data_IF_153801172485
#
_entry.id   IF_153801172485
#
_cell.length_a   1.000
_cell.length_b   1.000
_cell.length_c   1.000
_cell.angle_alpha   90.00
_cell.angle_beta   90.00
_cell.angle_gamma   90.00
#
_symmetry.space_group_name_H-M   'P 1'
#
loop_
_entity.id
_entity.type
_entity.pdbx_description
1 polymer ?
#
# COMPACT_ATOMS: atom_id res chain seq x y z
N UNK A 1 5.70 17.03 23.77
CA UNK A 1 4.76 16.72 22.77
C UNK A 1 5.20 16.17 21.45
N UNK A 2 4.09 14.83 21.27
CA UNK A 2 4.60 13.82 20.27
C UNK A 2 4.42 14.74 18.88
N UNK A 3 4.84 15.07 18.02
CA UNK A 3 4.80 15.86 16.87
C UNK A 3 3.93 15.33 16.16
N UNK A 4 2.82 16.17 15.86
CA UNK A 4 1.70 15.46 14.52
C UNK A 4 2.28 14.48 13.18
N UNK A 5 2.11 12.97 13.12
CA UNK A 5 2.93 12.35 12.04
C UNK A 5 2.27 13.35 10.66
N UNK A 6 3.52 12.92 9.83
CA UNK A 6 2.93 13.52 8.48
C UNK A 6 2.04 12.77 7.65
N UNK A 7 0.80 13.46 6.92
CA UNK A 7 0.09 12.30 5.88
C UNK A 7 0.74 12.07 4.76
N UNK A 8 1.09 10.87 4.24
CA UNK A 8 1.57 10.78 2.77
C UNK A 8 0.26 9.94 2.23
N UNK A 9 0.50 10.57 0.73
CA UNK A 9 -0.61 10.08 -0.50
C UNK A 9 0.30 9.67 -1.67
N UNK A 10 0.32 8.34 -2.18
CA UNK A 10 0.80 8.17 -3.49
C UNK A 10 -0.03 7.36 -4.91
N UNK A 11 0.41 8.11 -6.05
CA UNK A 11 -0.72 7.83 -7.03
C UNK A 11 0.46 7.42 -8.16
N UNK A 12 0.40 5.71 -8.69
CA UNK A 12 1.04 5.77 -10.03
C UNK A 12 -0.43 5.68 -11.08
N UNK A 13 0.05 6.57 -12.12
CA UNK A 13 -1.06 6.76 -13.60
C UNK A 13 -1.28 5.57 -14.07
N UNK A 14 0.15 4.80 -14.08
CA UNK A 14 0.82 4.05 -14.99
C UNK A 14 -0.18 2.47 -15.14
N UNK A 15 -0.91 1.80 -13.96
CA UNK A 15 -1.53 0.92 -13.77
C UNK A 15 -3.10 1.38 -15.11
N UNK A 16 -3.51 2.47 -14.99
CA UNK A 16 -4.81 3.41 -14.73
C UNK A 16 -4.69 3.45 -16.50
N UNK A 17 -3.83 4.13 -17.20
CA UNK A 17 -4.01 4.34 -18.56
C UNK A 17 -3.91 3.22 -19.31
N UNK A 18 -3.08 1.76 -18.39
CA UNK A 18 -2.61 0.87 -19.12
C UNK A 18 -4.31 -0.07 -18.80
N UNK A 19 -5.37 0.14 -18.63
CA UNK A 19 -6.55 -0.55 -18.34
C UNK A 19 -6.24 -1.67 -17.70
N UNK A 20 -5.51 -1.75 -16.58
CA UNK A 20 -5.14 -2.91 -15.38
C UNK A 20 -6.51 -3.54 -14.83
N UNK A 21 -7.31 -2.67 -14.54
CA UNK A 21 -8.71 -2.96 -14.04
C UNK A 21 -9.73 -3.49 -15.13
N UNK A 22 -9.98 -3.43 -16.29
CA UNK A 22 -10.70 -3.91 -17.71
C UNK A 22 -11.58 -2.73 -16.96
N UNK A 23 -11.82 -2.19 -17.24
CA UNK A 23 -12.49 -0.74 -16.80
C UNK A 23 -12.57 0.77 -17.70
N UNK A 24 -11.43 0.45 -18.58
CA UNK A 24 -11.32 1.42 -19.29
C UNK A 24 -10.30 2.42 -18.31
N UNK A 25 -9.59 3.65 -19.29
CA UNK A 25 -8.48 4.76 -19.07
C UNK A 25 -9.53 5.55 -17.85
N UNK A 26 -9.41 5.28 -16.26
CA UNK A 26 -9.74 6.02 -15.40
C UNK A 26 -9.13 6.93 -14.97
N UNK A 27 -8.44 7.37 -15.22
CA UNK A 27 -7.45 8.25 -15.14
C UNK A 27 -7.58 10.03 -14.11
N UNK A 28 -8.69 10.28 -15.64
CA UNK A 28 -9.73 11.66 -14.95
C UNK A 28 -10.24 11.23 -13.62
N UNK A 29 -10.98 10.47 -13.59
CA UNK A 29 -11.82 10.40 -11.81
C UNK A 29 -10.89 9.92 -11.14
N UNK A 30 -9.73 9.44 -10.95
CA UNK A 30 -9.02 9.12 -10.27
C UNK A 30 -8.00 10.64 -10.14
N UNK A 31 -7.46 11.26 -10.71
CA UNK A 31 -7.20 12.70 -10.61
C UNK A 31 -8.09 13.15 -9.59
N UNK A 32 -9.26 13.45 -9.98
CA UNK A 32 -10.31 14.48 -9.05
C UNK A 32 -10.63 13.41 -7.51
N UNK A 33 -10.56 12.22 -7.72
CA UNK A 33 -10.77 11.59 -6.73
C UNK A 33 -9.64 11.70 -5.60
N UNK A 34 -7.87 11.83 -6.13
CA UNK A 34 -7.00 11.72 -5.32
C UNK A 34 -6.78 13.16 -4.91
N UNK A 35 -7.36 14.51 -5.67
CA UNK A 35 -7.08 15.55 -5.45
C UNK A 35 -7.99 15.96 -4.35
N UNK A 36 -9.59 15.24 -4.19
CA UNK A 36 -10.64 15.37 -3.04
C UNK A 36 -10.16 14.65 -1.70
N UNK A 37 -9.19 13.64 -2.15
CA UNK A 37 -8.82 12.74 -1.02
C UNK A 37 -7.89 13.60 -0.21
N UNK A 38 -7.04 14.06 -0.91
CA UNK A 38 -6.03 15.14 0.07
C UNK A 38 -6.27 16.88 0.14
N UNK A 39 -7.26 17.04 -0.51
CA UNK A 39 -8.15 18.17 0.17
C UNK A 39 -8.88 17.59 1.58
N UNK A 40 -9.86 16.98 1.29
CA UNK A 40 -10.53 16.32 3.15
C UNK A 40 -8.88 16.40 4.53
N UNK A 41 -7.70 15.65 3.67
CA UNK A 41 -6.90 15.99 5.15
C UNK A 41 -6.70 17.36 5.34
N UNK A 42 -6.34 18.27 4.52
CA UNK A 42 -6.14 19.35 5.33
C UNK A 42 -6.91 19.81 5.76
N UNK A 43 -8.39 19.29 6.54
CA UNK A 43 -9.13 19.87 6.96
C UNK A 43 -8.58 19.69 8.22
N UNK A 44 -7.79 18.43 8.70
CA UNK A 44 -7.23 17.99 9.80
C UNK A 44 -5.86 18.14 10.01
N UNK A 45 -4.90 17.94 9.24
CA UNK A 45 -3.27 18.25 9.14
C UNK A 45 -3.04 19.22 8.05
N UNK A 46 -1.68 19.84 8.77
CA UNK A 46 -0.58 20.35 7.77
C UNK A 46 0.22 20.34 7.47
N UNK A 47 1.03 19.05 7.39
CA UNK A 47 2.20 18.15 7.02
C UNK A 47 1.54 17.17 5.85
N UNK A 48 1.27 17.52 4.74
CA UNK A 48 0.76 16.20 4.33
C UNK A 48 1.86 16.51 2.49
N UNK A 49 2.03 15.12 2.56
CA UNK A 49 2.65 15.20 0.99
C UNK A 49 2.32 13.75 0.33
N UNK A 50 2.37 14.10 -1.61
CA UNK A 50 1.60 13.82 -2.27
C UNK A 50 3.17 13.25 -3.47
N UNK A 51 2.92 11.78 -2.94
CA UNK A 51 4.31 11.44 -4.13
C UNK A 51 3.14 10.77 -5.66
N UNK A 52 3.72 11.20 -6.60
CA UNK A 52 2.90 10.98 -7.84
C UNK A 52 4.21 10.69 -9.02
N UNK A 53 3.99 9.49 -10.19
CA UNK A 53 4.52 9.72 -11.25
C UNK A 53 4.18 10.95 -12.26
N UNK A 54 4.89 10.73 -13.24
CA UNK A 54 4.96 12.03 -14.61
C UNK A 54 3.52 12.54 -14.68
N UNK A 55 2.62 11.13 -15.11
CA UNK A 55 1.64 11.35 -15.87
C UNK A 55 0.51 12.03 -15.03
N UNK A 56 0.41 11.43 -13.56
CA UNK A 56 -0.19 12.52 -12.27
C UNK A 56 0.10 13.82 -12.18
N UNK A 57 1.69 13.81 -11.85
CA UNK A 57 2.17 15.40 -11.58
C UNK A 57 1.47 16.12 -12.42
N UNK A 58 1.35 16.03 -13.81
CA UNK A 58 0.99 16.84 -15.00
C UNK A 58 -0.65 18.04 -14.14
N UNK A 59 -1.45 16.92 -13.35
CA UNK A 59 -2.59 17.46 -12.92
C UNK A 59 -2.51 17.39 -11.82
N UNK A 60 -1.58 17.01 -10.50
CA UNK A 60 -1.64 17.13 -8.90
C UNK A 60 -0.91 18.32 -8.50
N UNK A 61 0.11 18.69 -9.38
CA UNK A 61 1.00 19.77 -9.14
C UNK A 61 0.68 20.66 -8.22
N UNK A 62 0.07 21.55 -8.48
CA UNK A 62 -0.58 22.60 -7.44
C UNK A 62 -1.55 22.58 -6.44
N UNK A 63 -1.65 20.96 -6.10
CA UNK A 63 -2.44 20.42 -4.96
C UNK A 63 -2.03 21.73 -3.81
N UNK A 64 -2.65 22.12 -2.60
CA UNK A 64 -1.69 22.91 -1.79
C UNK A 64 -0.92 21.88 -0.90
N UNK A 65 -0.31 20.78 -1.18
CA UNK A 65 0.29 19.75 0.01
C UNK A 65 1.90 20.30 -0.84
N UNK A 66 2.55 19.13 -0.43
CA UNK A 66 4.03 19.15 -1.15
C UNK A 66 3.91 17.81 -2.06
N UNK A 67 4.28 18.31 -3.64
CA UNK A 67 4.03 17.17 -4.80
C UNK A 67 5.77 16.81 -4.91
N UNK A 68 5.70 15.36 -4.65
CA UNK A 68 6.89 14.68 -4.93
C UNK A 68 7.08 14.34 -6.48
N UNK A 69 7.50 14.46 -7.11
CA UNK A 69 7.53 13.67 -8.46
C UNK A 69 8.56 12.14 -8.16
N UNK A 70 7.99 10.91 -8.00
CA UNK A 70 8.81 9.44 -8.19
C UNK A 70 8.95 8.98 -9.51
N UNK A 71 10.12 8.83 -9.94
CA UNK A 71 10.39 7.63 -10.89
C UNK A 71 10.39 6.42 -9.87
N UNK A 72 9.36 5.34 -10.46
CA UNK A 72 9.48 4.09 -10.06
C UNK A 72 9.01 3.60 -11.41
N UNK A 73 9.43 2.10 -11.17
CA UNK A 73 9.62 0.98 -12.23
C UNK A 73 7.98 0.84 -12.80
N UNK A 74 7.69 1.32 -14.21
CA UNK A 74 6.11 1.29 -14.52
C UNK A 74 6.00 -0.53 -14.75
N UNK A 75 4.99 -0.77 -13.45
CA UNK A 75 4.36 -2.49 -13.62
C UNK A 75 2.97 -1.84 -13.73
N UNK A 76 2.57 -2.73 -14.34
CA UNK A 76 0.81 -2.49 -14.76
C UNK A 76 0.83 -2.95 -13.42
N UNK A 77 0.55 -4.43 -12.76
CA UNK A 77 0.22 -5.07 -11.86
C UNK A 77 0.60 -5.02 -10.47
N UNK A 78 1.60 -4.35 -10.08
CA UNK A 78 2.04 -3.63 -8.90
C UNK A 78 1.34 -2.64 -8.50
N UNK A 79 0.78 -2.08 -8.74
CA UNK A 79 0.54 -0.70 -8.69
C UNK A 79 0.49 0.20 -7.40
N UNK A 80 1.11 -0.75 -6.05
CA UNK A 80 1.20 -0.29 -4.68
C UNK A 80 2.69 0.07 -4.57
N UNK A 81 3.40 0.29 -6.11
CA UNK A 81 4.95 0.12 -5.73
C UNK A 81 5.13 1.92 -5.84
N UNK A 82 3.88 2.49 -5.59
CA UNK A 82 4.06 4.14 -5.63
C UNK A 82 3.76 3.88 -4.37
N UNK A 83 3.28 3.15 -3.25
CA UNK A 83 2.58 3.17 -2.13
C UNK A 83 4.22 3.01 -1.19
N UNK A 84 4.80 1.88 -1.47
CA UNK A 84 6.31 1.55 -1.48
C UNK A 84 7.18 2.24 -1.16
N UNK A 85 7.25 3.11 -2.37
CA UNK A 85 8.40 4.09 -2.38
C UNK A 85 7.90 5.37 -1.77
N UNK A 86 7.06 5.51 -1.52
CA UNK A 86 6.60 6.88 -0.79
C UNK A 86 7.05 6.43 0.45
N UNK A 87 6.80 5.11 1.33
CA UNK A 87 6.83 4.81 2.59
C UNK A 87 8.42 4.45 3.12
N UNK A 88 8.96 4.53 1.70
CA UNK A 88 10.55 4.24 1.47
C UNK A 88 11.40 6.21 2.15
N UNK A 89 11.02 6.80 1.45
CA UNK A 89 11.06 7.95 1.73
C UNK A 89 10.63 8.51 3.19
N UNK A 90 10.02 7.91 4.01
CA UNK A 90 9.83 8.29 5.62
C UNK A 90 10.69 8.29 6.59
N UNK A 91 11.02 8.89 6.88
CA UNK A 91 12.20 9.09 8.57
C UNK A 91 11.95 9.42 9.57
N UNK A 92 10.80 9.87 9.50
CA UNK A 92 9.93 10.15 10.62
C UNK A 92 8.55 9.26 10.93
N UNK A 93 7.73 9.29 11.94
CA UNK A 93 6.51 8.47 12.09
C UNK A 93 5.38 9.65 11.13
N UNK A 94 4.56 8.21 10.38
CA UNK A 94 3.81 8.93 9.46
C UNK A 94 2.76 8.26 9.19
N UNK A 95 1.45 8.55 8.53
CA UNK A 95 0.37 7.64 8.38
C UNK A 95 0.43 8.14 6.12
N UNK A 96 -0.06 6.73 5.98
CA UNK A 96 -0.48 6.64 4.65
C UNK A 96 -1.74 6.55 4.40
N UNK A 97 -2.11 7.15 3.47
CA UNK A 97 -3.88 7.01 3.51
C UNK A 97 -4.21 6.64 1.77
N UNK A 98 -4.44 5.78 1.34
CA UNK A 98 -5.18 5.17 -0.19
C UNK A 98 -5.97 6.57 -0.56
N UNK A 99 -5.63 6.85 -2.01
CA UNK A 99 -6.51 8.22 -2.74
C UNK A 99 -7.95 7.59 -2.90
N UNK A 100 -8.44 6.85 -2.60
CA UNK A 100 -9.98 6.89 -2.41
C UNK A 100 -10.38 7.32 -1.06
N UNK A 101 -9.64 6.90 -0.12
CA UNK A 101 -10.30 7.13 1.22
C UNK A 101 -10.45 8.98 1.44
N UNK A 102 -11.40 9.07 2.35
CA UNK A 102 -12.19 10.21 2.65
C UNK A 102 -12.10 9.75 4.34
N UNK A 103 -11.06 10.85 5.16
CA UNK A 103 -11.02 11.09 6.25
C UNK A 103 -12.32 12.13 6.50
N UNK A 104 -13.20 11.83 7.63
CA UNK A 104 -14.31 12.41 8.06
C UNK A 104 -13.72 13.35 9.81
N UNK A 105 -12.53 12.57 10.19
CA UNK A 105 -12.43 12.92 11.39
C UNK A 105 -10.56 12.71 11.47
N UNK A 106 -10.13 14.03 12.78
CA UNK A 106 -8.77 13.20 12.90
C UNK A 106 -8.28 11.81 13.52
N UNK A 107 -7.36 11.22 13.35
CA UNK A 107 -6.78 9.72 13.55
C UNK A 107 -5.88 10.17 14.68
N UNK A 108 -6.59 8.74 15.73
CA UNK A 108 -6.04 9.17 16.67
C UNK A 108 -4.31 8.49 16.25
N UNK A 109 -3.51 9.00 17.04
CA UNK A 109 -1.89 8.75 16.80
C UNK A 109 -1.16 8.07 17.56
N UNK A 110 -1.97 7.61 18.75
CA UNK A 110 -1.57 7.25 20.14
C UNK A 110 -1.09 5.69 19.13
N UNK A 111 -0.12 5.24 18.69
CA UNK A 111 0.24 4.19 18.24
C UNK A 111 1.59 3.66 18.90
N UNK A 112 1.25 2.54 18.85
CA UNK A 112 2.84 1.66 19.69
C UNK A 112 4.17 1.54 18.14
N UNK A 113 3.52 1.00 17.60
CA UNK A 113 4.44 0.33 16.15
C UNK A 113 3.68 0.99 15.01
N UNK A 114 2.29 0.41 14.77
CA UNK A 114 1.83 1.04 13.27
C UNK A 114 0.01 0.73 13.89
N UNK A 115 -0.39 1.16 12.40
CA UNK A 115 -1.58 1.50 12.51
C UNK A 115 -2.42 0.80 11.10
N UNK A 116 -3.94 0.64 11.30
CA UNK A 116 -4.04 -0.35 10.40
C UNK A 116 -5.24 -0.17 9.93
N UNK A 117 -6.06 0.38 9.31
CA UNK A 117 -7.84 0.36 9.39
C UNK A 117 -8.81 -0.36 9.59
N UNK A 118 -8.44 -1.82 9.06
CA UNK A 118 -9.27 -2.56 9.65
C UNK A 118 -8.94 -4.41 9.04
N UNK A 119 -9.33 -5.51 9.37
CA UNK A 119 -9.17 -6.19 9.06
C UNK A 119 -10.14 -6.77 8.07
N UNK A 120 -9.32 -7.47 7.02
CA UNK A 120 -10.26 -8.18 5.68
C UNK A 120 -11.47 -8.68 6.11
N UNK A 121 -12.55 -8.45 5.34
CA UNK A 121 -13.62 -9.46 5.41
C UNK A 121 -13.68 -10.74 4.86
N UNK A 122 -12.74 -10.81 3.89
CA UNK A 122 -13.33 -11.68 2.83
C UNK A 122 -11.71 -12.31 2.58
N UNK A 123 -10.97 -12.47 3.86
CA UNK A 123 -9.52 -13.36 3.77
C UNK A 123 -10.25 -14.98 3.15
N UNK A 124 -10.77 -15.73 3.11
CA UNK A 124 -11.24 -17.18 2.36
C UNK A 124 -11.40 -16.99 1.19
N UNK A 125 -11.58 -15.73 0.46
CA UNK A 125 -12.47 -16.02 -0.77
C UNK A 125 -11.27 -15.27 -1.62
N UNK A 126 -10.20 -14.32 -0.86
CA UNK A 126 -9.54 -13.76 -1.94
C UNK A 126 -7.77 -13.64 -1.96
N UNK A 127 -7.45 -14.13 -0.46
CA UNK A 127 -6.23 -14.33 -0.04
C UNK A 127 -5.94 -15.82 -0.14
N UNK A 128 -6.62 -16.86 0.44
CA UNK A 128 -6.15 -18.22 0.75
C UNK A 128 -5.49 -18.62 -0.14
N UNK A 129 -6.16 -18.93 -1.55
CA UNK A 129 -5.28 -19.63 -2.59
C UNK A 129 -3.94 -19.08 -3.14
N UNK A 130 -3.84 -17.53 -3.06
CA UNK A 130 -3.14 -16.83 -3.56
C UNK A 130 -1.63 -17.04 -2.36
N UNK A 131 -1.83 -17.12 -0.73
CA UNK A 131 -1.21 -17.03 0.07
C UNK A 131 -0.54 -18.67 -0.19
N UNK A 132 -1.30 -19.84 -0.19
CA UNK A 132 -0.87 -21.19 -1.08
C UNK A 132 -0.36 -21.11 -2.12
N UNK A 133 0.03 -20.27 -2.59
CA UNK A 133 0.86 -20.45 -3.98
C UNK A 133 1.90 -19.71 -3.58
N UNK A 134 1.95 -18.50 -2.91
CA UNK A 134 3.64 -17.83 -1.85
C UNK A 134 4.42 -18.72 -1.38
N UNK A 135 3.21 -19.37 -0.83
CA UNK A 135 3.73 -20.56 0.34
C UNK A 135 5.09 -21.22 -0.34
N UNK A 136 4.49 -21.72 -1.37
CA UNK A 136 5.56 -22.79 -2.04
C UNK A 136 6.96 -21.95 -2.69
N UNK A 137 7.27 -20.89 -2.17
CA UNK A 137 8.26 -19.96 -2.23
C UNK A 137 8.99 -19.06 -1.51
N UNK A 138 8.81 -18.87 -0.11
CA UNK A 138 9.19 -18.25 0.89
C UNK A 138 10.09 -19.20 1.96
N UNK A 139 10.42 -20.27 1.66
CA UNK A 139 10.94 -21.09 2.84
C UNK A 139 12.34 -20.23 3.51
N UNK A 140 12.63 -19.25 2.96
CA UNK A 140 13.84 -18.32 3.46
C UNK A 140 13.43 -16.97 3.73
N UNK A 141 11.61 -16.81 3.90
CA UNK A 141 11.76 -15.79 4.78
C UNK A 141 11.01 -15.94 6.13
N UNK A 142 11.58 -16.20 7.09
CA UNK A 142 11.30 -16.34 8.44
C UNK A 142 10.44 -15.56 8.72
N UNK A 143 9.67 -14.46 8.42
CA UNK A 143 8.44 -13.94 8.66
C UNK A 143 7.41 -14.37 8.30
N UNK A 144 7.45 -14.89 6.90
CA UNK A 144 6.59 -15.97 6.41
C UNK A 144 5.45 -16.81 7.08
N UNK A 145 4.05 -16.81 6.82
CA UNK A 145 3.11 -18.04 7.70
C UNK A 145 2.29 -18.33 6.54
N UNK A 146 1.99 -19.68 7.00
CA UNK A 146 1.39 -20.18 5.27
C UNK A 146 0.09 -19.81 5.75
N UNK A 147 -0.92 -20.08 6.43
CA UNK A 147 -2.00 -19.45 6.43
C UNK A 147 -2.70 -18.81 7.89
N UNK A 148 -2.33 -17.67 8.07
CA UNK A 148 -2.84 -16.70 9.49
C UNK A 148 -4.32 -16.41 9.28
N UNK A 149 -5.41 -17.23 8.78
CA UNK A 149 -6.96 -16.88 8.35
C UNK A 149 -7.24 -15.44 8.28
N UNK A 150 -6.61 -14.58 8.26
CA UNK A 150 -6.73 -13.16 7.83
C UNK A 150 -5.94 -12.04 7.25
N UNK A 151 -5.85 -11.42 7.03
CA UNK A 151 -5.37 -9.97 6.20
C UNK A 151 -5.68 -8.61 6.88
N UNK A 152 -5.20 -7.60 6.65
CA UNK A 152 -5.72 -6.25 7.26
C UNK A 152 -5.67 -5.45 5.55
N UNK A 153 -6.73 -4.63 5.53
CA UNK A 153 -6.71 -3.38 4.81
C UNK A 153 -5.33 -2.53 4.85
N UNK A 154 -5.02 -2.20 3.67
CA UNK A 154 -3.95 -0.96 3.92
C UNK A 154 -4.42 0.32 3.10
N UNK A 155 -5.53 0.71 2.98
CA UNK A 155 -6.32 1.93 3.28
C UNK A 155 -5.97 3.63 4.19
N UNK A 156 -5.29 2.93 5.10
CA UNK A 156 -5.02 3.56 5.87
C UNK A 156 -3.70 2.53 6.60
N UNK A 157 -2.70 3.14 6.69
CA UNK A 157 -0.98 2.36 6.91
C UNK A 157 -0.58 3.37 7.38
N UNK A 158 -0.21 3.54 9.16
CA UNK A 158 0.89 4.18 9.89
C UNK A 158 1.79 3.13 10.25
N UNK A 159 3.08 4.02 10.28
CA UNK A 159 4.56 3.37 11.25
C UNK A 159 4.87 4.35 11.93
N UNK A 160 5.31 4.24 13.25
CA UNK A 160 5.64 4.92 14.54
C UNK A 160 7.08 4.43 14.82
N UNK A 161 6.72 2.76 14.87
CA UNK A 161 8.34 1.80 14.47
C UNK A 161 9.00 2.44 13.16
N UNK A 162 10.16 2.59 13.14
CA UNK A 162 10.36 2.85 11.71
C UNK A 162 11.45 1.49 10.93
N UNK A 163 11.62 0.73 12.48
CA UNK A 163 12.39 -0.79 11.88
C UNK A 163 11.27 -1.36 11.44
N UNK A 164 10.24 -1.45 12.40
CA UNK A 164 8.83 -2.17 11.93
C UNK A 164 8.91 -1.74 10.57
N UNK A 165 8.91 -0.54 9.85
CA UNK A 165 8.66 0.01 8.44
C UNK A 165 9.46 -0.55 7.58
N UNK A 166 10.81 -0.62 7.72
CA UNK A 166 11.95 -0.61 7.05
C UNK A 166 12.13 -2.43 6.69
N UNK A 167 11.85 -3.28 7.64
CA UNK A 167 11.20 -4.64 7.80
C UNK A 167 10.32 -4.83 6.83
N UNK A 168 8.94 -4.17 6.72
CA UNK A 168 8.11 -4.35 5.89
C UNK A 168 8.71 -3.99 4.38
N UNK A 169 9.16 -3.14 4.22
CA UNK A 169 9.92 -2.52 2.86
C UNK A 169 10.80 -3.74 2.60
N UNK A 170 11.45 -4.38 3.32
CA UNK A 170 12.58 -5.01 2.62
C UNK A 170 11.60 -6.69 1.82
N UNK A 171 10.59 -7.17 3.24
CA UNK A 171 9.37 -8.35 3.29
C UNK A 171 8.75 -8.21 1.74
N UNK A 172 8.75 -6.73 1.54
CA UNK A 172 7.65 -6.18 0.10
C UNK A 172 8.66 -6.65 -1.02
N UNK A 173 9.77 -6.21 -0.96
CA UNK A 173 10.55 -6.53 -2.24
C UNK A 173 10.89 -8.04 -2.49
N UNK A 174 11.01 -8.44 -1.33
CA UNK A 174 11.43 -10.27 -1.25
C UNK A 174 10.10 -10.94 -2.18
N UNK A 175 9.01 -10.68 -1.62
CA UNK A 175 8.02 -11.17 -2.27
C UNK A 175 7.93 -10.76 -3.94
N UNK A 176 8.16 -9.78 -4.17
CA UNK A 176 8.00 -8.76 -5.43
C UNK A 176 8.83 -9.61 -6.33
N UNK A 177 9.97 -10.00 -5.52
CA UNK A 177 10.91 -11.30 -6.59
C UNK A 177 10.39 -12.52 -7.07
N UNK A 178 9.84 -12.98 -6.23
CA UNK A 178 9.26 -14.18 -6.02
C UNK A 178 7.67 -13.60 -6.81
N UNK A 179 6.89 -12.88 -6.95
CA UNK A 179 6.18 -12.80 -8.02
C UNK A 179 6.56 -12.81 -8.99
N UNK A 180 7.72 -11.64 -10.11
CA UNK A 180 7.71 -11.50 -11.03
C UNK A 180 8.79 -13.06 -11.40
N UNK A 181 9.75 -13.94 -11.21
CA UNK A 181 10.44 -14.85 -11.40
C UNK A 181 8.89 -15.85 -11.11
N UNK A 182 8.11 -15.82 -10.55
CA UNK A 182 6.98 -16.94 -11.16
C UNK A 182 5.76 -16.50 -11.50
N UNK A 183 5.79 -15.35 -12.51
CA UNK A 183 4.82 -14.90 -13.05
C UNK A 183 3.94 -15.68 -14.05
N UNK A 184 4.34 -16.85 -14.60
CA UNK A 184 3.55 -17.73 -15.68
C UNK A 184 3.28 -18.53 -15.06
N UNK A 185 3.45 -19.14 -13.46
CA UNK A 185 2.50 -19.79 -12.58
C UNK A 185 1.52 -19.09 -12.13
N UNK A 186 1.45 -18.45 -11.90
CA UNK A 186 0.68 -17.24 -11.28
C UNK A 186 -0.54 -16.79 -12.09
N UNK A 187 -0.29 -17.04 -13.74
CA UNK A 187 -1.20 -16.37 -14.09
C UNK A 187 -2.17 -17.22 -14.96
N UNK A 188 -2.79 -18.51 -14.02
CA UNK A 188 -3.89 -19.01 -14.14
C UNK A 188 -4.74 -18.02 -12.60
N UNK A 189 -4.75 -17.97 -11.96
CA UNK A 189 -4.79 -17.27 -10.81
C UNK A 189 -5.62 -15.71 -10.94
N UNK A 190 -4.55 -14.90 -11.71
CA UNK A 190 -4.92 -13.96 -12.06
C UNK A 190 -6.23 -14.06 -13.35
N UNK A 191 -6.65 -14.69 -13.66
CA UNK A 191 -7.90 -15.23 -15.06
C UNK A 191 -8.69 -15.65 -14.40
N UNK A 192 -8.60 -16.42 -12.94
CA UNK A 192 -10.10 -16.04 -12.19
C UNK A 192 -10.42 -15.52 -11.33
N UNK A 193 -9.54 -14.08 -11.59
CA UNK A 193 -9.75 -12.80 -10.88
C UNK A 193 -8.77 -12.41 -9.55
N UNK A 194 -8.25 -13.34 -9.10
CA UNK A 194 -7.13 -13.15 -8.07
C UNK A 194 -6.43 -11.93 -8.16
N UNK A 195 -5.83 -11.17 -7.30
CA UNK A 195 -4.87 -10.46 -7.63
C UNK A 195 -3.79 -10.58 -6.22
N UNK A 196 -2.55 -11.42 -6.81
CA UNK A 196 -1.38 -11.49 -5.87
C UNK A 196 -0.51 -10.25 -5.28
N UNK A 197 -0.86 -9.38 -5.65
CA UNK A 197 -0.19 -7.92 -5.13
C UNK A 197 -0.76 -7.81 -4.17
N UNK A 198 -2.03 -8.25 -3.62
CA UNK A 198 -2.55 -7.77 -2.33
C UNK A 198 -2.05 -8.95 -1.70
N UNK A 199 -1.73 -9.57 -1.60
CA UNK A 199 -0.84 -10.39 -0.69
C UNK A 199 0.48 -10.32 -0.39
N UNK A 200 1.35 -9.64 -1.41
CA UNK A 200 2.82 -9.00 -1.67
C UNK A 200 2.50 -7.76 -0.30
N UNK A 201 1.46 -6.94 -0.80
CA UNK A 201 1.25 -5.47 0.41
C UNK A 201 0.17 -6.05 1.82
N UNK A 202 -0.82 -6.32 1.90
CA UNK A 202 -1.67 -6.66 3.29
C UNK A 202 -1.47 -7.91 3.92
N UNK A 203 -1.45 -9.07 3.23
CA UNK A 203 -0.88 -10.55 3.48
C UNK A 203 0.14 -10.22 4.60
N UNK A 204 0.99 -10.38 3.58
CA UNK A 204 2.78 -9.86 4.47
C UNK A 204 2.88 -9.04 4.84
N UNK A 205 2.09 -8.09 5.21
CA UNK A 205 2.20 -7.13 6.28
C UNK A 205 1.69 -7.59 8.08
N UNK A 206 0.45 -8.93 7.36
CA UNK A 206 0.65 -9.09 8.43
C UNK A 206 0.95 -10.12 9.11
N UNK A 207 2.02 -11.31 8.23
CA UNK A 207 2.47 -12.49 8.29
C UNK A 207 3.97 -11.81 9.57
N UNK A 208 4.90 -10.53 9.07
CA UNK A 208 5.60 -9.77 9.47
C UNK A 208 4.75 -9.36 11.12
N UNK A 209 3.86 -8.73 11.23
CA UNK A 209 3.66 -8.79 12.60
C UNK A 209 2.70 -9.87 13.20
N UNK A 210 2.81 -10.73 12.86
CA UNK A 210 2.28 -12.34 13.61
C UNK A 210 3.84 -12.83 13.99
N UNK A 211 5.10 -12.82 13.06
CA UNK A 211 6.29 -13.38 13.54
C UNK A 211 6.86 -12.47 14.82
N UNK A 212 6.52 -11.02 14.16
CA UNK A 212 7.10 -10.03 15.71
C UNK A 212 5.88 -10.02 16.95
N UNK A 213 4.95 -10.88 16.78
CA UNK A 213 3.98 -10.80 18.22
C UNK A 213 3.70 -9.32 18.37
N UNK A 214 3.42 -8.29 17.22
CA UNK A 214 2.76 -6.99 17.27
C UNK A 214 1.77 -7.12 16.92
N UNK A 215 0.76 -6.62 17.40
CA UNK A 215 -0.55 -6.28 17.29
C UNK A 215 -0.74 -5.07 16.54
N UNK A 216 -1.43 -4.33 15.70
CA UNK A 216 -1.52 -2.91 14.89
C UNK A 216 -2.55 -2.54 15.77
N UNK A 217 -3.06 -1.27 16.01
CA UNK A 217 -3.91 -0.28 16.63
C UNK A 217 -4.86 -0.24 15.16
#
# INVERSE_FOLDING_TARGET
MHKEPRIIYSLSAFPLINNRWFQGNKLKETIYMTALSVLYSHLWYEDIELYVDETAYKYLYMLPCKVTLINIDKHKELWMKSKIHAIAQQNKPFIHIDTDVFITKKIDFNFKNCLLERKEGTYKYHYKKQVAFFSNYTEHLDHWHEDLGYSFSCGILGFNDMNLKNEFIDAYYALEDIFIKNRASYQPLKERGYEPCIVIEQYNLASLLNSRNIKPN
#
